data_IF_411375221982
#
_entry.id   IF_411375221982
#
_cell.length_a   1.000
_cell.length_b   1.000
_cell.length_c   1.000
_cell.angle_alpha   90.00
_cell.angle_beta   90.00
_cell.angle_gamma   90.00
#
_symmetry.space_group_name_H-M   'P 1'
#
loop_
_entity.id
_entity.type
_entity.pdbx_description
1 polymer ?
#
# COMPACT_ATOMS: atom_id res chain seq x y z
N UNK A 1 15.68 56.46 26.09
CA UNK A 1 14.87 55.55 26.54
C UNK A 1 14.26 55.03 25.51
N UNK A 2 14.55 53.41 25.40
CA UNK A 2 14.65 52.40 24.15
C UNK A 2 13.40 52.75 23.69
N UNK A 3 13.47 52.97 22.72
CA UNK A 3 12.38 52.81 21.61
C UNK A 3 12.99 50.90 20.90
N UNK A 4 11.48 49.71 21.67
CA UNK A 4 11.39 48.60 20.99
C UNK A 4 11.29 48.55 19.38
N UNK A 5 11.85 47.55 19.06
CA UNK A 5 11.87 47.30 17.79
C UNK A 5 11.06 46.03 17.67
N UNK A 6 9.92 46.28 17.40
CA UNK A 6 8.45 45.52 16.95
C UNK A 6 8.87 44.31 16.44
N UNK A 7 10.01 43.37 16.20
CA UNK A 7 10.48 42.32 15.58
C UNK A 7 8.96 41.51 15.36
N UNK A 8 8.10 41.62 14.52
CA UNK A 8 6.79 40.67 14.11
C UNK A 8 7.70 39.34 13.81
N UNK A 9 7.87 38.12 14.84
CA UNK A 9 8.33 37.18 14.15
C UNK A 9 6.85 36.31 13.69
N UNK A 10 6.81 36.30 12.40
CA UNK A 10 5.61 35.37 11.75
C UNK A 10 6.45 33.94 11.59
N UNK A 11 5.89 33.54 12.85
CA UNK A 11 5.83 31.64 13.35
C UNK A 11 5.38 31.25 11.83
N UNK A 12 5.82 31.20 10.67
CA UNK A 12 5.11 29.96 9.93
C UNK A 12 4.84 28.90 10.46
N UNK A 13 3.70 28.98 11.41
CA UNK A 13 2.97 27.47 11.52
C UNK A 13 3.33 26.43 10.87
N UNK A 14 4.48 25.53 10.73
CA UNK A 14 4.49 24.38 9.47
C UNK A 14 3.07 23.57 9.81
N UNK A 15 2.05 23.81 9.36
CA UNK A 15 0.85 22.55 9.75
C UNK A 15 1.53 21.41 9.00
N UNK A 16 1.85 20.68 9.97
CA UNK A 16 1.84 18.89 9.48
C UNK A 16 0.96 18.36 8.93
N UNK A 17 0.55 18.77 7.77
CA UNK A 17 -0.56 17.68 6.88
C UNK A 17 0.25 15.95 7.76
N UNK A 18 -0.06 15.78 8.64
CA UNK A 18 0.22 14.42 9.22
C UNK A 18 -1.00 13.58 8.65
N UNK A 19 -0.61 13.13 7.17
CA UNK A 19 -1.21 11.83 6.22
C UNK A 19 -1.38 10.47 7.32
N UNK A 20 -2.58 10.54 7.57
CA UNK A 20 -2.99 9.44 8.46
C UNK A 20 -2.55 7.98 8.00
N UNK A 21 -2.07 7.41 8.97
CA UNK A 21 -1.30 6.22 9.17
C UNK A 21 -2.16 5.15 9.42
N UNK A 22 -3.40 5.71 10.15
CA UNK A 22 -4.27 4.31 10.39
C UNK A 22 -5.11 3.99 9.50
N UNK A 23 -6.34 3.05 9.78
CA UNK A 23 -6.95 2.11 8.32
C UNK A 23 -8.19 3.42 8.89
N UNK A 24 -9.29 3.38 8.06
CA UNK A 24 -10.81 4.24 8.03
C UNK A 24 -11.29 3.42 8.98
N UNK A 25 -11.93 4.44 10.13
CA UNK A 25 -12.75 4.08 11.69
C UNK A 25 -12.99 3.23 11.60
N UNK A 26 -13.73 2.28 10.70
CA UNK A 26 -14.50 1.21 10.74
C UNK A 26 -14.41 -0.09 9.82
N UNK A 27 -12.45 0.36 9.29
CA UNK A 27 -11.90 -1.26 8.49
C UNK A 27 -11.45 -1.43 9.78
N UNK A 28 -11.32 -2.76 9.52
CA UNK A 28 -10.67 -4.16 10.52
C UNK A 28 -9.43 -4.37 9.83
N UNK A 29 -8.63 -4.99 10.50
CA UNK A 29 -7.25 -5.35 10.10
C UNK A 29 -7.24 -6.59 10.57
N UNK A 30 -6.17 -7.41 9.94
CA UNK A 30 -5.83 -8.67 10.58
C UNK A 30 -4.79 -8.71 11.72
N UNK A 31 -5.35 -9.58 12.29
CA UNK A 31 -4.84 -10.25 13.64
C UNK A 31 -4.21 -11.25 13.22
N UNK A 32 -3.41 -11.62 14.49
CA UNK A 32 -2.92 -13.21 13.99
C UNK A 32 -1.54 -13.05 12.80
N UNK A 33 -1.29 -11.91 12.49
CA UNK A 33 -0.34 -12.06 11.32
C UNK A 33 1.39 -12.68 11.58
N UNK A 34 1.55 -12.72 10.85
CA UNK A 34 3.00 -13.69 10.81
C UNK A 34 3.95 -12.92 9.60
N UNK A 35 4.29 -11.93 9.60
CA UNK A 35 5.35 -11.17 8.57
C UNK A 35 6.34 -11.92 7.79
N UNK A 36 6.66 -12.97 8.22
CA UNK A 36 7.81 -13.83 7.41
C UNK A 36 6.97 -14.24 6.39
N UNK A 37 5.57 -15.02 6.68
CA UNK A 37 5.22 -15.76 5.91
C UNK A 37 4.31 -14.69 4.59
N UNK A 38 4.03 -13.15 4.87
CA UNK A 38 3.94 -12.04 4.33
C UNK A 38 4.90 -11.55 2.88
N UNK A 39 6.55 -12.10 3.18
CA UNK A 39 7.31 -11.71 2.94
C UNK A 39 7.66 -12.40 1.45
N UNK A 40 8.34 -11.65 0.44
CA UNK A 40 8.55 -11.82 -0.96
C UNK A 40 7.42 -11.17 -1.73
N UNK A 41 7.50 -12.03 -3.47
CA UNK A 41 6.58 -10.57 -4.30
C UNK A 41 5.27 -11.17 -4.40
N UNK A 42 4.24 -10.34 -4.18
CA UNK A 42 2.95 -10.04 -4.39
C UNK A 42 2.53 -9.57 -6.09
N UNK A 43 1.79 -9.90 -6.92
CA UNK A 43 0.94 -9.51 -8.48
C UNK A 43 -0.09 -8.92 -7.63
N UNK A 44 0.13 -7.22 -7.95
CA UNK A 44 -1.21 -6.64 -8.09
C UNK A 44 -2.27 -7.10 -9.09
N UNK A 45 -3.10 -7.26 -8.32
CA UNK A 45 -4.39 -8.26 -9.26
C UNK A 45 -5.39 -6.73 -9.91
N UNK A 46 -5.47 -5.65 -8.92
CA UNK A 46 -6.57 -4.53 -8.95
C UNK A 46 -5.98 -3.68 -7.61
N UNK A 47 -6.49 -2.05 -8.29
CA UNK A 47 -6.06 -1.24 -7.59
C UNK A 47 -7.23 -0.22 -7.68
N UNK A 48 -7.13 0.88 -6.79
CA UNK A 48 -8.24 2.28 -7.14
C UNK A 48 -7.02 2.89 -8.01
N UNK A 49 -7.00 4.15 -8.56
CA UNK A 49 -7.10 5.42 -9.82
C UNK A 49 -5.58 5.42 -8.63
N UNK A 50 -4.64 5.49 -8.71
CA UNK A 50 -3.53 6.23 -8.18
C UNK A 50 -2.49 7.15 -8.73
N UNK A 51 -2.39 8.23 -8.62
CA UNK A 51 -1.42 8.71 -9.47
C UNK A 51 -0.27 8.77 -9.81
N UNK A 52 0.38 7.53 -8.53
CA UNK A 52 1.98 7.03 -8.83
C UNK A 52 1.88 5.60 -9.86
N UNK A 53 1.19 5.57 -9.63
CA UNK A 53 0.75 3.88 -10.74
C UNK A 53 -0.07 4.20 -11.74
N UNK A 54 -0.58 5.43 -12.25
CA UNK A 54 -0.87 5.23 -13.21
C UNK A 54 -0.38 5.23 -14.56
N UNK A 55 -1.09 3.91 -15.61
CA UNK A 55 -0.33 3.72 -16.86
C UNK A 55 0.71 2.59 -16.73
N UNK A 56 0.73 1.70 -15.70
CA UNK A 56 1.76 0.71 -15.20
C UNK A 56 0.97 -0.61 -15.25
N UNK A 57 1.12 -1.74 -16.22
CA UNK A 57 0.77 -2.92 -16.59
C UNK A 57 2.02 -3.93 -15.53
N UNK A 58 1.51 -5.23 -15.12
CA UNK A 58 2.23 -6.07 -15.02
C UNK A 58 3.25 -5.57 -13.26
N UNK A 59 2.04 -5.14 -12.26
CA UNK A 59 2.83 -4.37 -10.90
C UNK A 59 2.94 -5.67 -10.05
N UNK A 60 4.11 -5.23 -9.52
CA UNK A 60 4.16 -6.42 -8.59
C UNK A 60 5.25 -5.65 -7.25
N UNK A 61 4.54 -5.83 -6.26
CA UNK A 61 5.43 -5.61 -4.85
C UNK A 61 6.37 -7.04 -3.86
N UNK A 62 7.37 -6.40 -3.71
CA UNK A 62 8.17 -7.13 -2.81
C UNK A 62 8.70 -6.76 -2.00
N UNK A 63 8.49 -7.43 -0.71
CA UNK A 63 8.83 -7.35 0.51
C UNK A 63 10.06 -8.12 1.40
N UNK A 64 10.88 -7.53 1.45
CA UNK A 64 12.16 -8.20 2.35
C UNK A 64 12.17 -7.44 3.96
N UNK A 65 12.92 -8.36 4.87
CA UNK A 65 13.43 -8.29 6.41
C UNK A 65 14.34 -6.76 6.15
N UNK A 66 14.18 -5.79 7.06
CA UNK A 66 15.33 -5.07 7.23
C UNK A 66 16.26 -5.28 8.53
N UNK A 67 17.40 -4.95 8.83
CA UNK A 67 18.00 -5.34 10.25
C UNK A 67 17.40 -4.25 11.32
N UNK A 68 16.65 -2.93 10.88
CA UNK A 68 16.09 -1.84 11.86
C UNK A 68 14.64 -2.52 12.28
N UNK A 69 14.49 -4.08 11.55
CA UNK A 69 13.29 -4.07 12.29
C UNK A 69 11.67 -4.13 11.36
N UNK A 70 12.46 -2.98 10.44
CA UNK A 70 11.38 -2.54 9.07
C UNK A 70 11.19 -3.74 8.06
N UNK A 71 10.70 -3.39 7.00
CA UNK A 71 10.46 -3.99 5.66
C UNK A 71 10.57 -3.00 4.77
N UNK A 72 11.36 -3.54 3.93
CA UNK A 72 11.77 -3.04 2.68
C UNK A 72 10.65 -3.25 1.43
N UNK A 73 10.19 -2.46 0.72
CA UNK A 73 8.65 -2.50 -0.47
C UNK A 73 9.94 -2.03 -1.67
N UNK A 74 9.87 -3.54 -2.32
CA UNK A 74 10.04 -2.71 -3.55
C UNK A 74 8.91 -2.85 -4.64
N UNK A 75 8.31 -1.69 -5.33
CA UNK A 75 7.31 -1.71 -6.22
C UNK A 75 7.69 -1.83 -7.63
N UNK A 76 7.44 -2.71 -8.67
CA UNK A 76 7.76 -2.50 -9.82
C UNK A 76 6.78 -2.75 -10.74
N UNK A 77 6.74 -2.26 -12.00
CA UNK A 77 5.50 -1.90 -12.80
C UNK A 77 5.95 -1.98 -14.44
N UNK A 78 5.52 -1.96 -15.53
CA UNK A 78 5.49 -1.74 -16.81
C UNK A 78 5.13 -0.81 -17.49
N UNK A 79 5.64 0.88 -17.96
CA UNK A 79 4.97 1.54 -18.66
C UNK A 79 4.88 1.07 -19.76
N UNK A 80 3.50 0.83 -20.31
CA UNK A 80 3.38 0.13 -22.23
C UNK A 80 3.63 1.99 -22.82
N UNK A 81 3.05 2.67 -22.37
CA UNK A 81 3.15 3.92 -23.20
C UNK A 81 5.04 4.18 -23.53
N UNK A 82 5.78 4.17 -22.73
CA UNK A 82 7.39 4.52 -22.41
C UNK A 82 8.19 3.47 -22.81
N UNK A 83 7.46 1.82 -23.17
CA UNK A 83 8.24 1.17 -23.39
C UNK A 83 8.82 0.43 -22.22
N UNK A 84 9.01 0.97 -20.74
CA UNK A 84 10.24 0.62 -19.55
C UNK A 84 9.59 0.53 -18.15
N UNK A 85 10.27 -0.72 -17.86
CA UNK A 85 10.40 -0.95 -16.18
C UNK A 85 10.33 0.58 -15.54
N UNK A 86 9.38 0.52 -14.47
CA UNK A 86 9.93 1.96 -13.39
C UNK A 86 9.74 1.22 -12.21
N UNK A 87 10.20 1.57 -10.95
CA UNK A 87 10.66 1.02 -10.16
C UNK A 87 10.51 2.00 -8.96
N UNK A 88 10.01 1.50 -7.43
CA UNK A 88 10.03 2.32 -6.41
C UNK A 88 10.52 1.85 -5.48
N UNK A 89 11.62 2.39 -4.61
CA UNK A 89 11.94 1.48 -3.05
C UNK A 89 11.59 2.16 -2.49
N UNK A 90 10.86 1.76 -1.21
CA UNK A 90 10.09 2.24 -0.03
C UNK A 90 10.87 1.70 1.55
N UNK A 91 10.18 2.05 2.43
CA UNK A 91 10.31 1.32 3.49
C UNK A 91 8.94 1.18 4.61
N UNK A 92 8.33 0.10 4.93
CA UNK A 92 7.51 0.46 5.97
C UNK A 92 7.87 -0.20 7.23
N UNK A 93 6.94 0.01 8.76
CA UNK A 93 7.06 -0.07 9.82
C UNK A 93 5.69 -0.13 10.12
N UNK A 94 5.51 -1.09 11.47
CA UNK A 94 4.52 -1.21 12.18
C UNK A 94 3.78 0.06 12.40
N UNK A 95 2.79 0.31 12.71
CA UNK A 95 2.27 1.42 14.03
C UNK A 95 2.01 0.74 15.16
N UNK A 96 1.53 -0.53 15.58
CA UNK A 96 1.88 -1.46 16.87
C UNK A 96 2.24 -2.62 16.92
N UNK A 97 1.42 -3.25 17.41
CA UNK A 97 1.77 -5.12 17.50
C UNK A 97 2.08 -5.27 16.13
N UNK A 98 3.12 -6.38 16.00
CA UNK A 98 3.42 -6.93 14.54
C UNK A 98 2.51 -7.94 14.66
N UNK A 99 1.57 -8.14 15.66
CA UNK A 99 0.52 -9.24 15.07
C UNK A 99 -0.84 -8.70 14.60
N UNK A 100 -0.52 -6.98 14.28
CA UNK A 100 -1.48 -7.07 13.49
C UNK A 100 -1.06 -5.73 12.20
N UNK A 101 -2.23 -6.75 11.11
CA UNK A 101 -1.45 -6.35 9.67
C UNK A 101 -1.48 -4.50 9.59
N UNK A 102 -1.00 -4.02 10.19
CA UNK A 102 -1.28 -1.87 10.25
C UNK A 102 0.12 -1.51 10.01
N UNK A 103 0.68 -0.64 9.16
CA UNK A 103 2.13 -0.55 8.72
C UNK A 103 1.93 0.94 8.25
N UNK A 104 2.84 1.80 8.45
CA UNK A 104 3.12 2.47 7.79
C UNK A 104 4.33 2.27 6.55
N UNK A 105 3.69 3.01 5.92
CA UNK A 105 4.70 2.88 4.40
C UNK A 105 5.41 4.45 3.60
N UNK A 106 6.56 4.53 3.47
CA UNK A 106 7.01 5.50 2.53
C UNK A 106 7.83 5.02 1.75
N UNK A 107 7.82 5.97 0.15
CA UNK A 107 8.28 6.08 -0.82
C UNK A 107 9.14 7.40 -1.35
N UNK A 108 9.44 8.17 -0.36
CA UNK A 108 9.19 9.88 -0.67
C UNK A 108 10.03 10.24 0.63
N UNK A 109 11.03 10.77 1.15
CA UNK A 109 11.23 11.47 2.48
C UNK A 109 10.46 11.01 4.02
N UNK A 110 10.65 12.34 4.70
CA UNK A 110 9.30 11.65 5.85
C UNK A 110 8.08 11.77 5.46
N UNK A 111 7.45 11.64 4.39
CA UNK A 111 6.09 11.36 4.32
C UNK A 111 5.38 9.60 4.42
N UNK A 112 4.81 9.01 5.17
CA UNK A 112 4.33 8.29 5.53
C UNK A 112 2.87 8.03 5.16
N UNK A 113 2.59 7.15 4.58
CA UNK A 113 0.70 6.54 4.39
C UNK A 113 0.19 5.31 4.94
N UNK A 114 -0.76 5.13 5.42
CA UNK A 114 -1.46 3.53 6.03
C UNK A 114 -1.70 2.85 5.09
N UNK A 115 -0.83 1.37 5.11
CA UNK A 115 -0.79 0.26 4.97
C UNK A 115 -1.59 -0.71 6.04
N UNK A 116 -2.16 -1.49 5.23
CA UNK A 116 -3.35 -2.20 6.35
C UNK A 116 -4.25 -3.38 5.54
N UNK A 117 -3.27 -4.30 5.81
CA UNK A 117 -4.19 -5.75 5.52
C UNK A 117 -5.91 -6.01 5.71
N UNK A 118 -6.45 -5.71 5.28
CA UNK A 118 -7.91 -6.06 5.86
C UNK A 118 -8.70 -7.21 5.40
N UNK A 119 -7.91 -8.16 4.63
CA UNK A 119 -8.39 -9.44 4.37
C UNK A 119 -7.34 -10.75 3.97
N UNK A 120 -7.05 -11.58 4.55
CA UNK A 120 -5.67 -12.29 4.22
C UNK A 120 -6.19 -13.94 4.18
N UNK A 121 -5.99 -14.91 3.26
CA UNK A 121 -6.13 -16.15 3.79
C UNK A 121 -4.77 -16.65 4.38
N UNK A 122 -5.24 -18.02 4.63
CA UNK A 122 -5.10 -18.85 5.77
C UNK A 122 -2.72 -19.17 5.08
N UNK A 123 -3.61 -19.51 4.12
CA UNK A 123 -2.12 -19.67 3.03
C UNK A 123 -1.21 -18.36 2.70
N UNK A 124 -2.00 -17.44 2.46
CA UNK A 124 -0.98 -16.29 1.99
C UNK A 124 -0.82 -15.94 0.81
N UNK A 125 -1.67 -16.19 -0.08
CA UNK A 125 -1.91 -16.17 -1.72
C UNK A 125 -2.78 -15.31 -1.93
N UNK A 126 -3.67 -14.39 -0.82
CA UNK A 126 -4.63 -13.29 -1.25
C UNK A 126 -4.46 -12.42 -0.52
N UNK A 127 -4.31 -11.20 -1.36
CA UNK A 127 -4.72 -10.23 0.34
C UNK A 127 -5.47 -8.84 -0.38
N UNK A 128 -5.94 -8.50 0.51
CA UNK A 128 -6.53 -7.24 0.26
C UNK A 128 -6.34 -6.25 1.11
N UNK A 129 -6.09 -5.20 0.24
CA UNK A 129 -5.08 -3.78 1.06
C UNK A 129 -5.75 -2.62 1.40
N UNK A 130 -5.62 -1.57 2.46
CA UNK A 130 -6.44 -1.04 2.23
C UNK A 130 -5.66 0.62 2.85
N UNK A 131 -5.46 1.30 2.44
CA UNK A 131 -4.64 2.50 2.05
C UNK A 131 -5.41 3.54 3.77
N UNK A 132 -4.82 4.59 3.62
CA UNK A 132 -5.33 5.90 5.08
C UNK A 132 -6.57 6.28 4.72
N UNK A 133 -7.54 5.97 3.45
CA UNK A 133 -8.71 6.57 3.26
C UNK A 133 -9.50 5.58 2.64
N UNK A 134 -10.88 5.84 1.91
CA UNK A 134 -11.62 4.87 0.86
C UNK A 134 -11.20 5.06 -0.24
N UNK A 135 -10.20 5.85 -0.80
CA UNK A 135 -10.01 6.10 -2.05
C UNK A 135 -8.52 5.24 -2.46
N UNK A 136 -7.85 4.39 -1.07
CA UNK A 136 -6.75 3.92 -1.41
C UNK A 136 -7.15 1.94 -1.53
N UNK A 137 -7.22 1.39 -1.97
CA UNK A 137 -7.42 0.05 -2.53
C UNK A 137 -6.30 -1.12 -3.63
N UNK A 138 -5.83 -2.34 -2.47
CA UNK A 138 -5.22 -3.02 -3.45
C UNK A 138 -5.67 -4.46 -3.06
N UNK A 139 -5.85 -5.16 -4.42
CA UNK A 139 -6.06 -6.61 -4.19
C UNK A 139 -4.52 -7.44 -4.71
N UNK A 140 -3.82 -7.99 -3.84
CA UNK A 140 -2.79 -8.47 -3.67
C UNK A 140 -3.02 -10.16 -4.34
N UNK A 141 -2.34 -11.01 -4.87
CA UNK A 141 -1.99 -12.17 -5.28
C UNK A 141 -0.34 -12.74 -5.18
N UNK A 142 -0.52 -14.14 -5.07
CA UNK A 142 1.17 -14.72 -5.01
C UNK A 142 1.11 -15.22 -6.41
N UNK A 143 -0.05 -15.55 -7.21
CA UNK A 143 -0.29 -15.76 -8.95
C UNK A 143 -0.37 -14.46 -9.16
N UNK A 144 -0.25 -14.27 -10.68
CA UNK A 144 -0.18 -12.90 -11.47
C UNK A 144 -2.21 -13.15 -12.11
N UNK A 145 -2.65 -13.67 -11.78
CA UNK A 145 -4.07 -13.99 -11.61
C UNK A 145 -4.68 -14.92 -10.58
N UNK A 146 -6.26 -14.36 -10.61
CA UNK A 146 -6.87 -15.03 -9.21
C UNK A 146 -8.31 -15.79 -10.03
N UNK A 147 -8.39 -16.81 -9.59
CA UNK A 147 -10.31 -17.58 -10.00
C UNK A 147 -11.54 -16.03 -9.57
N UNK A 148 -12.26 -16.35 -10.39
CA UNK A 148 -13.58 -15.30 -9.95
C UNK A 148 -14.12 -15.45 -8.40
N UNK A 149 -14.06 -17.22 -7.77
CA UNK A 149 -14.82 -16.81 -6.59
C UNK A 149 -13.65 -15.77 -5.69
N UNK A 150 -12.60 -15.93 -5.63
CA UNK A 150 -11.38 -15.19 -4.96
C UNK A 150 -11.52 -13.79 -5.22
N UNK A 151 -11.85 -13.58 -6.75
CA UNK A 151 -12.32 -12.27 -6.89
C UNK A 151 -13.32 -11.74 -6.25
N UNK A 152 -14.43 -12.25 -6.74
CA UNK A 152 -15.74 -12.26 -6.05
C UNK A 152 -16.01 -11.80 -4.31
N UNK A 153 -15.25 -12.83 -3.80
CA UNK A 153 -14.83 -12.16 -2.47
C UNK A 153 -14.10 -11.47 -1.95
N UNK A 154 -13.43 -11.06 -2.38
CA UNK A 154 -12.48 -9.96 -2.32
C UNK A 154 -13.45 -8.54 -2.20
N UNK A 155 -13.72 -8.56 -3.85
CA UNK A 155 -14.44 -7.19 -4.03
C UNK A 155 -15.67 -7.25 -2.84
N UNK A 156 -16.51 -8.35 -2.58
CA UNK A 156 -17.72 -8.12 -1.57
C UNK A 156 -16.77 -7.70 0.06
N UNK A 157 -15.74 -8.26 -0.14
CA UNK A 157 -15.49 -7.67 1.32
C UNK A 157 -15.13 -6.06 1.23
N UNK A 158 -14.28 -5.76 0.37
CA UNK A 158 -14.11 -4.28 -0.42
C UNK A 158 -15.09 -3.61 -0.37
N UNK A 159 -16.41 -3.54 -0.72
CA UNK A 159 -17.68 -3.14 -0.99
C UNK A 159 -18.36 -2.91 0.08
N UNK A 160 -18.24 -4.30 1.13
CA UNK A 160 -19.23 -3.87 2.41
C UNK A 160 -18.18 -3.04 3.39
N UNK A 161 -17.20 -3.04 2.96
CA UNK A 161 -16.71 -1.89 3.89
C UNK A 161 -16.78 -0.16 3.14
N UNK A 162 -17.44 0.14 2.04
CA UNK A 162 -17.79 1.30 1.73
C UNK A 162 -16.65 1.66 0.55
N UNK A 163 -15.96 0.93 0.10
CA UNK A 163 -15.09 0.84 -1.42
C UNK A 163 -15.40 1.05 -2.50
N UNK A 164 -14.76 2.19 -3.52
CA UNK A 164 -15.81 2.54 -4.47
C UNK A 164 -15.28 1.70 -5.62
N UNK A 165 -15.68 -0.34 -5.29
CA UNK A 165 -15.25 -1.26 -5.94
C UNK A 165 -15.35 -0.99 -7.68
N UNK A 166 -16.26 -0.50 -7.90
CA UNK A 166 -16.89 -0.29 -9.43
C UNK A 166 -15.50 0.72 -10.22
N UNK A 167 -15.31 1.32 -9.74
CA UNK A 167 -13.77 1.77 -10.15
C UNK A 167 -12.32 1.38 -10.02
N UNK A 168 -12.56 0.02 -9.74
CA UNK A 168 -11.47 -0.84 -9.81
C UNK A 168 -10.41 -0.95 -11.25
N UNK A 169 -9.37 -1.09 -10.75
CA UNK A 169 -8.30 -0.86 -11.98
C UNK A 169 -8.38 -2.05 -12.15
N UNK A 170 -8.66 -3.40 -13.24
CA UNK A 170 -8.04 -4.42 -13.05
C UNK A 170 -6.75 -4.48 -13.94
N UNK A 171 -5.39 -4.91 -13.47
CA UNK A 171 -4.01 -4.79 -13.77
C UNK A 171 -3.83 -6.08 -14.67
N UNK A 172 -3.50 -5.41 -15.55
CA UNK A 172 -2.66 -6.33 -17.18
C UNK A 172 -1.66 -7.15 -16.23
N UNK A 173 -1.56 -8.26 -15.63
CA UNK A 173 -0.50 -9.04 -15.44
C UNK A 173 -0.45 -9.96 -16.28
N UNK A 174 1.32 -10.41 -17.08
CA UNK A 174 2.23 -10.68 -17.90
C UNK A 174 2.27 -12.18 -17.71
N UNK A 175 2.28 -13.27 -18.35
CA UNK A 175 2.61 -14.87 -17.95
C UNK A 175 4.11 -14.74 -17.62
N UNK A 176 3.85 -15.27 -15.95
CA UNK A 176 5.09 -15.37 -15.02
C UNK A 176 6.51 -15.19 -16.48
N UNK A 177 7.72 -15.05 -16.22
CA UNK A 177 8.92 -15.31 -16.88
C UNK A 177 9.62 -15.76 -15.51
N UNK A 178 9.66 -16.83 -15.76
CA UNK A 178 10.18 -17.78 -14.65
C UNK A 178 12.22 -17.35 -14.73
N UNK A 179 12.91 -16.89 -13.86
CA UNK A 179 14.22 -16.61 -14.04
C UNK A 179 14.59 -15.37 -14.27
N UNK A 180 14.50 -14.49 -13.61
CA UNK A 180 15.29 -13.45 -13.40
C UNK A 180 15.81 -13.00 -12.13
#
# INVERSE_FOLDING_TARGET
>A
MRLWSKLSVITVTLLSVACSVTPPKDVKVVDNFQLPRYLGTWYEIARLDHSFERGLDRVTANYSLRDDGGVKVINRGYNAKKQQWQESIGKAYFIGSPQQASLKVSFFGPFYGGYNVIDLDDEYQHALIAGPNREYLWILSRTPTIDNQTRDRLVAIAKNYGFPVEQLIWVKQGKVIAGQ
#
